data_IF_216590530225
#
_entry.id   IF_216590530225
#
_cell.length_a   1.000
_cell.length_b   1.000
_cell.length_c   1.000
_cell.angle_alpha   90.00
_cell.angle_beta   90.00
_cell.angle_gamma   90.00
#
_symmetry.space_group_name_H-M   'P 1'
#
loop_
_entity.id
_entity.type
_entity.pdbx_description
1 polymer ?
#
# COMPACT_ATOMS: atom_id res chain seq x y z
N UNK A 1 -2.03 4.04 20.70
CA UNK A 1 -1.21 4.27 19.33
C UNK A 1 -2.88 4.36 18.40
N UNK A 2 -2.68 5.99 17.97
CA UNK A 2 -3.64 6.24 16.74
C UNK A 2 -3.11 5.65 15.21
N UNK A 3 -4.09 5.18 14.87
CA UNK A 3 -4.09 4.82 13.34
C UNK A 3 -4.78 5.62 12.44
N UNK A 4 -4.25 5.72 11.40
CA UNK A 4 -4.98 7.10 10.30
C UNK A 4 -4.65 5.98 8.83
N UNK A 5 -5.25 5.94 8.07
CA UNK A 5 -5.09 6.18 6.57
C UNK A 5 -4.98 7.23 5.85
N UNK A 6 -3.57 7.53 5.32
CA UNK A 6 -2.75 7.87 4.07
C UNK A 6 -2.72 7.31 3.05
N UNK A 7 -2.34 8.35 2.32
CA UNK A 7 -1.60 7.75 0.84
C UNK A 7 -0.32 8.73 0.51
N UNK A 8 -0.15 7.92 -0.51
CA UNK A 8 1.07 8.36 -1.33
C UNK A 8 1.02 9.70 -2.11
N UNK A 9 1.77 10.96 -2.74
CA UNK A 9 1.63 11.58 -3.29
C UNK A 9 1.77 11.37 -4.59
N UNK A 10 2.77 10.00 -4.91
CA UNK A 10 3.04 9.40 -6.13
C UNK A 10 1.76 8.20 -6.44
N UNK A 11 1.50 8.59 -7.93
CA UNK A 11 0.66 7.57 -8.21
C UNK A 11 1.64 6.03 -8.89
N UNK A 12 1.87 5.14 -9.09
CA UNK A 12 2.76 4.37 -9.62
C UNK A 12 1.69 3.25 -10.41
N UNK A 13 2.47 2.85 -11.23
CA UNK A 13 2.25 1.36 -12.50
C UNK A 13 3.22 0.40 -12.58
N UNK A 14 3.10 -0.64 -11.86
CA UNK A 14 3.58 -1.26 -11.74
C UNK A 14 3.48 -2.56 -12.38
N UNK A 15 5.16 -3.14 -13.75
CA UNK A 15 4.32 -3.71 -14.91
C UNK A 15 3.92 -5.00 -14.21
N UNK A 16 4.27 -5.87 -15.24
CA UNK A 16 3.43 -7.13 -14.83
C UNK A 16 4.95 -8.15 -14.80
N UNK A 17 6.00 -7.87 -14.51
CA UNK A 17 7.35 -8.40 -14.43
C UNK A 17 7.89 -7.90 -13.47
N UNK A 18 7.41 -7.31 -12.36
CA UNK A 18 7.65 -6.32 -11.27
C UNK A 18 6.99 -6.44 -10.07
N UNK A 19 7.30 -7.08 -8.97
CA UNK A 19 7.05 -6.65 -7.87
C UNK A 19 7.36 -5.62 -6.85
N UNK A 20 6.42 -4.27 -6.05
CA UNK A 20 7.18 -3.36 -5.67
C UNK A 20 6.72 -3.55 -4.00
N UNK A 21 7.50 -3.45 -2.98
CA UNK A 21 7.72 -3.03 -1.59
C UNK A 21 7.27 -1.69 -1.07
N UNK A 22 6.44 -1.52 -0.63
CA UNK A 22 6.68 -0.32 0.68
C UNK A 22 7.01 -0.48 1.58
N UNK A 23 8.07 0.47 1.56
CA UNK A 23 8.89 0.28 3.02
C UNK A 23 9.17 1.07 3.98
N UNK A 24 9.09 1.25 5.08
CA UNK A 24 9.13 2.44 6.21
C UNK A 24 10.31 3.11 5.71
N UNK A 25 10.64 4.29 6.48
CA UNK A 25 12.20 5.20 6.24
C UNK A 25 12.79 4.65 7.87
N UNK A 26 13.97 4.61 7.79
CA UNK A 26 14.57 4.17 9.02
C UNK A 26 14.23 5.68 10.45
N UNK A 27 14.29 7.05 9.67
CA UNK A 27 13.89 8.11 10.29
C UNK A 27 12.74 8.00 11.34
N UNK A 28 11.70 7.64 10.50
CA UNK A 28 10.43 7.36 11.29
C UNK A 28 10.04 6.56 11.96
N UNK A 29 10.81 4.86 11.64
CA UNK A 29 10.81 4.21 12.60
C UNK A 29 11.77 4.34 13.81
N UNK A 30 12.70 4.90 13.82
CA UNK A 30 13.58 5.58 15.32
C UNK A 30 12.45 6.38 16.42
N UNK A 31 11.13 7.11 15.53
CA UNK A 31 10.10 7.73 16.18
C UNK A 31 8.90 6.40 16.53
N UNK A 32 8.99 5.21 16.09
CA UNK A 32 8.19 4.37 16.27
C UNK A 32 7.13 4.78 15.32
N UNK A 33 7.17 5.59 14.22
CA UNK A 33 5.69 5.34 13.01
C UNK A 33 6.04 4.40 12.51
N UNK A 34 4.91 3.51 12.07
CA UNK A 34 5.06 2.46 10.90
C UNK A 34 4.20 3.03 9.91
N UNK A 35 4.54 2.28 8.51
CA UNK A 35 3.89 2.80 7.28
C UNK A 35 2.65 2.34 6.91
N UNK A 36 3.14 0.53 7.02
CA UNK A 36 2.28 -0.41 6.71
C UNK A 36 2.39 -1.05 7.77
N UNK A 37 1.15 -1.81 8.31
CA UNK A 37 1.36 -2.90 9.71
C UNK A 37 1.66 -4.11 9.31
N UNK A 38 1.10 -4.52 7.40
CA UNK A 38 1.14 -5.88 7.01
C UNK A 38 1.32 -6.13 5.46
N UNK A 39 0.21 -5.01 4.93
CA UNK A 39 0.55 -4.86 3.36
C UNK A 39 1.23 -4.14 2.77
N UNK A 40 2.77 -4.55 2.75
CA UNK A 40 3.90 -3.48 2.16
C UNK A 40 3.65 -3.79 0.71
N UNK A 41 2.58 -4.50 0.46
CA UNK A 41 2.79 -5.10 -0.94
C UNK A 41 2.40 -4.01 -2.14
N UNK A 42 3.06 -3.81 -3.27
CA UNK A 42 2.31 -3.63 -4.72
C UNK A 42 2.21 -4.51 -5.41
N UNK A 43 1.26 -5.09 -6.43
CA UNK A 43 1.59 -6.67 -7.00
C UNK A 43 1.99 -6.29 -8.29
N UNK A 44 2.28 -7.00 -9.31
CA UNK A 44 2.92 -6.92 -10.76
C UNK A 44 1.52 -6.27 -11.51
N UNK A 45 1.14 -5.34 -12.03
CA UNK A 45 -0.05 -5.01 -12.88
C UNK A 45 -1.07 -3.58 -12.25
N UNK A 46 -0.37 -3.86 -10.47
CA UNK A 46 -0.95 -2.33 -9.53
C UNK A 46 -0.84 -0.99 -10.11
N UNK A 47 -2.08 -0.45 -9.86
CA UNK A 47 -1.54 0.98 -10.80
C UNK A 47 -2.57 1.64 -9.62
N UNK A 48 -1.88 2.91 -9.56
CA UNK A 48 -2.77 3.96 -8.13
C UNK A 48 -1.70 4.08 -7.30
N UNK A 49 -2.45 5.09 -6.32
CA UNK A 49 -1.75 5.81 -5.05
C UNK A 49 -1.97 4.43 -4.52
N UNK A 50 -0.85 4.53 -3.50
CA UNK A 50 -0.67 3.52 -2.65
C UNK A 50 -1.38 3.74 -0.98
N UNK A 51 -1.93 3.28 -0.37
CA UNK A 51 -2.70 3.32 0.86
C UNK A 51 -1.67 3.22 1.62
N UNK A 52 -1.18 4.27 3.04
CA UNK A 52 -0.33 3.67 3.92
C UNK A 52 -1.58 3.37 4.92
N UNK A 53 -1.14 2.43 6.09
CA UNK A 53 -1.65 2.05 7.24
C UNK A 53 -0.97 3.56 8.21
N UNK A 54 -0.54 4.24 8.75
CA UNK A 54 0.02 5.03 9.79
C UNK A 54 -0.19 4.71 11.08
N UNK A 55 0.96 4.44 12.09
CA UNK A 55 0.46 3.91 13.48
C UNK A 55 1.88 4.64 14.23
N UNK A 56 1.36 5.18 15.30
CA UNK A 56 2.56 6.10 15.81
C UNK A 56 2.05 5.20 17.14
N UNK A 57 3.71 4.33 17.39
CA UNK A 57 3.68 3.43 18.42
C UNK A 57 4.59 3.92 19.60
N UNK A 58 5.05 5.20 19.14
CA UNK A 58 5.49 5.58 20.30
C UNK A 58 4.76 6.53 21.57
N UNK A 59 5.20 6.84 22.57
CA UNK A 59 5.08 8.11 23.11
C UNK A 59 4.39 9.14 23.29
N UNK A 60 4.94 9.84 22.15
CA UNK A 60 4.91 11.15 21.51
C UNK A 60 4.15 11.43 20.15
N UNK A 61 3.36 12.65 20.34
CA UNK A 61 2.93 12.81 19.40
C UNK A 61 3.73 13.03 17.60
N UNK A 62 3.73 12.68 16.79
CA UNK A 62 4.65 12.97 15.40
C UNK A 62 4.15 13.15 14.82
N UNK A 63 4.15 14.63 14.32
CA UNK A 63 3.45 15.72 13.21
C UNK A 63 3.95 14.98 11.65
N UNK A 64 3.27 14.51 10.95
CA UNK A 64 3.13 14.60 9.69
C UNK A 64 2.48 15.39 9.25
N UNK A 65 3.36 15.81 7.85
CA UNK A 65 2.42 16.86 6.99
C UNK A 65 2.36 16.50 5.33
N UNK A 66 1.81 17.02 4.33
CA UNK A 66 1.32 16.54 3.23
C UNK A 66 3.03 17.02 2.17
N UNK A 67 3.51 16.05 1.65
CA UNK A 67 4.46 16.34 0.65
C UNK A 67 5.80 16.38 1.39
N UNK A 68 5.80 14.86 2.52
CA UNK A 68 7.06 15.03 3.84
C UNK A 68 7.02 13.52 3.23
N UNK A 69 8.92 13.12 2.87
CA UNK A 69 8.76 11.86 2.06
C UNK A 69 8.49 10.72 3.29
N UNK A 70 7.47 10.23 3.08
CA UNK A 70 6.96 8.69 4.53
C UNK A 70 7.22 7.27 4.41
N UNK A 71 7.58 6.86 2.85
CA UNK A 71 7.88 5.54 2.61
C UNK A 71 9.35 5.61 1.49
N UNK A 72 9.91 4.95 0.95
CA UNK A 72 9.90 3.76 0.06
C UNK A 72 9.72 2.68 -0.74
N UNK A 73 9.89 2.88 -1.75
CA UNK A 73 9.77 1.58 -2.64
C UNK A 73 11.35 1.01 -3.43
N UNK A 74 11.13 -0.52 -2.61
CA UNK A 74 11.83 -1.64 -3.20
C UNK A 74 11.55 -2.36 -4.74
N UNK A 75 11.79 -2.46 -6.20
CA UNK A 75 11.56 -3.20 -7.16
C UNK A 75 12.34 -4.82 -7.01
N UNK A 76 11.39 -5.80 -7.01
CA UNK A 76 11.63 -6.96 -7.59
C UNK A 76 10.89 -7.48 -8.72
N UNK A 77 12.48 -7.99 -9.44
CA UNK A 77 11.95 -8.27 -10.68
C UNK A 77 11.49 -9.95 -10.79
N UNK A 78 10.36 -10.09 -11.28
CA UNK A 78 9.99 -11.71 -11.78
C UNK A 78 10.39 -12.64 -12.77
N UNK A 79 11.06 -13.79 -12.02
CA UNK A 79 11.62 -14.75 -13.15
C UNK A 79 10.47 -14.93 -14.24
N UNK A 80 9.34 -14.50 -14.69
CA UNK A 80 8.44 -14.73 -15.41
C UNK A 80 7.38 -13.18 -14.81
N UNK A 81 6.91 -12.91 -16.41
CA UNK A 81 5.82 -11.90 -15.85
C UNK A 81 4.52 -12.46 -15.20
N UNK A 82 3.98 -12.10 -14.58
CA UNK A 82 2.53 -12.83 -13.98
C UNK A 82 1.78 -13.30 -14.69
N UNK A 83 1.00 -14.46 -14.77
CA UNK A 83 -0.20 -14.92 -15.58
C UNK A 83 -1.19 -14.18 -15.13
N UNK A 84 -1.79 -13.52 -13.81
CA UNK A 84 -2.78 -13.20 -13.80
C UNK A 84 -2.54 -11.94 -13.01
N UNK A 85 -1.58 -10.52 -13.67
CA UNK A 85 -1.55 -9.63 -12.65
C UNK A 85 -2.77 -8.92 -11.90
N UNK A 86 -2.48 -7.97 -10.95
CA UNK A 86 -3.44 -7.03 -10.55
C UNK A 86 -4.39 -6.53 -11.39
N UNK A 87 -5.65 -6.34 -11.19
CA UNK A 87 -6.62 -5.69 -12.42
C UNK A 87 -7.98 -5.86 -11.98
N UNK A 88 -8.86 -6.07 -13.31
CA UNK A 88 -10.58 -6.68 -12.67
C UNK A 88 -10.68 -7.79 -13.36
N UNK A 89 -9.47 -8.27 -14.18
CA UNK A 89 -10.07 -10.03 -14.69
C UNK A 89 -8.98 -10.68 -13.29
N UNK A 90 -8.38 -10.41 -11.90
CA UNK A 90 -8.02 -11.15 -11.23
C UNK A 90 -8.89 -10.84 -10.11
N UNK A 91 -10.32 -10.37 -10.49
CA UNK A 91 -11.04 -9.24 -8.73
C UNK A 91 -10.24 -8.76 -7.92
N UNK A 92 -9.48 -7.59 -8.49
CA UNK A 92 -8.67 -6.86 -7.51
C UNK A 92 -9.43 -5.71 -7.05
N UNK A 93 -9.03 -5.39 -5.88
CA UNK A 93 -10.30 -4.59 -5.35
C UNK A 93 -10.20 -2.85 -5.61
N UNK A 94 -8.13 -2.78 -5.61
CA UNK A 94 -8.25 -1.54 -5.50
C UNK A 94 -7.32 -0.58 -6.77
N UNK A 95 -7.78 -1.11 -7.52
CA UNK A 95 -6.65 -1.20 -8.89
C UNK A 95 -7.43 0.58 -9.24
N UNK A 96 -6.89 1.25 -9.97
CA UNK A 96 -6.66 2.66 -9.97
C UNK A 96 -7.15 3.51 -8.80
N UNK A 97 -6.83 3.31 -7.64
CA UNK A 97 -7.82 4.20 -6.62
C UNK A 97 -6.45 5.59 -6.15
N UNK A 98 -7.55 6.12 -5.99
CA UNK A 98 -6.82 7.43 -5.57
C UNK A 98 -6.75 7.78 -4.25
N UNK A 99 -6.41 8.80 -3.59
CA UNK A 99 -6.77 8.69 -2.33
C UNK A 99 -6.41 7.11 -1.11
N UNK A 100 -6.68 7.35 0.31
CA UNK A 100 -6.49 6.68 1.17
C UNK A 100 -7.97 6.07 0.64
N UNK A 101 -7.79 4.61 0.81
CA UNK A 101 -9.00 3.40 0.14
C UNK A 101 -9.34 2.83 1.68
N UNK A 102 -10.79 2.90 2.36
CA UNK A 102 -11.01 2.39 3.12
C UNK A 102 -10.77 0.64 2.91
N UNK A 103 -11.05 -0.27 3.49
CA UNK A 103 -11.38 -1.48 2.89
C UNK A 103 -12.27 -2.15 2.30
N UNK A 104 -12.40 -2.92 1.32
CA UNK A 104 -13.10 -3.35 0.54
C UNK A 104 -13.43 -4.81 1.21
N UNK A 105 -12.99 -5.42 2.37
CA UNK A 105 -13.33 -6.56 2.74
C UNK A 105 -14.56 -6.97 2.54
N UNK A 106 -15.53 -6.77 2.84
CA UNK A 106 -16.92 -6.95 2.87
C UNK A 106 -17.56 -7.49 1.28
N UNK A 107 -16.51 -6.99 0.12
CA UNK A 107 -16.73 -7.68 -1.07
C UNK A 107 -16.47 -9.33 -1.25
N UNK A 108 -15.60 -9.17 -0.38
CA UNK A 108 -14.90 -11.08 -0.58
C UNK A 108 -16.25 -12.10 -0.12
N UNK A 109 -16.01 -13.46 -1.29
CA UNK A 109 -16.86 -14.33 -0.96
C UNK A 109 -17.11 -14.91 0.61
N UNK A 110 -16.21 -14.47 1.26
CA UNK A 110 -16.29 -15.23 2.88
C UNK A 110 -17.23 -14.37 3.44
N UNK A 111 -17.37 -12.99 3.19
CA UNK A 111 -18.46 -12.25 3.99
C UNK A 111 -19.71 -11.99 3.35
N UNK A 112 -19.94 -13.28 2.01
CA UNK A 112 -21.17 -12.59 1.33
C UNK A 112 -20.64 -11.74 0.03
N UNK A 113 -19.82 -11.42 -0.28
CA UNK A 113 -19.78 -10.52 -1.52
C UNK A 113 -19.11 -11.62 -2.83
N UNK A 114 -19.30 -11.43 -4.50
CA UNK A 114 -19.27 -11.53 -5.27
C UNK A 114 -17.73 -11.87 -5.58
N UNK A 115 -16.69 -11.08 -4.95
CA UNK A 115 -15.10 -11.56 -4.99
C UNK A 115 -14.89 -12.59 -5.01
#
# INVERSE_FOLDING_TARGET
GDFVLGTTHERVAIPDDLIAHVEGRSSLGRLAIVVHATAGLADPGFQGHITLELSNLGTAPVALTPGMRISQLTFTELKTPADRPYGEERGSKYQDQSGPQASKIRGDREFGGDQ
#
